data_IF_183558502421
#
_entry.id   IF_183558502421
#
_cell.length_a   1.000
_cell.length_b   1.000
_cell.length_c   1.000
_cell.angle_alpha   90.00
_cell.angle_beta   90.00
_cell.angle_gamma   90.00
#
_symmetry.space_group_name_H-M   'P 1'
#
loop_
_entity.id
_entity.type
_entity.pdbx_description
1 polymer ?
#
# COMPACT_ATOMS: atom_id res chain seq x y z
N UNK A 1 -3.47 -74.40 31.79
CA UNK A 1 -4.34 -75.35 31.02
C UNK A 1 -4.34 -75.34 29.81
N UNK A 2 -3.08 -74.93 28.65
CA UNK A 2 -3.41 -75.54 27.91
C UNK A 2 -4.63 -75.56 26.49
N UNK A 3 -4.36 -74.57 25.50
CA UNK A 3 -3.63 -74.88 24.40
C UNK A 3 -4.95 -76.18 23.74
N UNK A 4 -5.25 -75.03 22.24
CA UNK A 4 -4.97 -76.05 20.73
C UNK A 4 -5.42 -75.24 19.62
N UNK A 5 -4.84 -74.67 18.60
CA UNK A 5 -5.13 -73.62 17.13
C UNK A 5 -5.20 -74.99 16.61
N UNK A 6 -6.52 -74.67 15.69
CA UNK A 6 -6.01 -74.06 14.00
C UNK A 6 -7.03 -74.03 13.12
N UNK A 7 -6.84 -73.27 12.00
CA UNK A 7 -7.28 -72.42 11.21
C UNK A 7 -8.06 -73.37 10.07
N UNK A 8 -9.12 -72.57 9.02
CA UNK A 8 -9.94 -72.70 8.26
C UNK A 8 -9.37 -71.86 7.04
N UNK A 9 -8.99 -72.60 6.13
CA UNK A 9 -8.44 -71.76 4.73
C UNK A 9 -9.57 -71.63 3.84
N UNK A 10 -9.85 -70.45 3.08
CA UNK A 10 -11.35 -70.35 1.83
C UNK A 10 -10.05 -69.39 1.27
N UNK A 11 -9.79 -69.71 0.13
CA UNK A 11 -8.92 -69.43 -1.72
C UNK A 11 -10.38 -69.24 -1.62
N UNK A 12 -10.42 -67.78 -2.33
CA UNK A 12 -10.64 -67.52 -3.54
C UNK A 12 -9.63 -66.04 -4.32
N UNK A 13 -9.32 -66.85 -5.55
CA UNK A 13 -8.56 -66.38 -6.37
C UNK A 13 -8.90 -65.04 -7.23
N UNK A 14 -8.63 -63.76 -6.86
CA UNK A 14 -9.06 -62.68 -7.87
C UNK A 14 -7.82 -62.69 -9.41
N UNK A 15 -8.65 -62.51 -10.17
CA UNK A 15 -7.96 -62.70 -11.19
C UNK A 15 -6.94 -61.58 -11.38
N UNK A 16 -5.69 -62.02 -11.90
CA UNK A 16 -4.73 -60.92 -12.38
C UNK A 16 -5.39 -60.94 -13.42
N UNK A 17 -5.60 -59.51 -14.07
CA UNK A 17 -6.32 -59.23 -15.11
C UNK A 17 -5.26 -57.86 -15.59
N UNK A 18 -4.62 -57.45 -16.10
CA UNK A 18 -3.97 -56.18 -16.18
C UNK A 18 -4.86 -54.85 -16.87
N UNK A 19 -4.28 -54.16 -16.32
CA UNK A 19 -4.48 -52.58 -16.45
C UNK A 19 -3.41 -52.52 -16.30
N UNK A 20 -2.26 -51.92 -17.08
CA UNK A 20 -0.90 -50.83 -17.29
C UNK A 20 -1.50 -50.15 -16.73
N UNK A 21 -0.19 -49.11 -16.03
CA UNK A 21 -0.32 -47.93 -15.51
C UNK A 21 -0.66 -46.91 -16.15
N UNK A 22 -1.71 -46.03 -15.40
CA UNK A 22 -1.97 -44.59 -15.62
C UNK A 22 -1.15 -44.50 -14.25
N UNK A 23 0.19 -44.16 -14.71
CA UNK A 23 0.40 -42.80 -13.39
C UNK A 23 0.00 -41.42 -13.64
N UNK A 24 -1.19 -41.17 -13.25
CA UNK A 24 -1.40 -40.34 -12.94
C UNK A 24 -0.70 -38.99 -13.03
N UNK A 25 0.29 -38.55 -13.78
CA UNK A 25 0.98 -37.74 -14.56
C UNK A 25 0.08 -36.23 -13.97
N UNK A 26 0.51 -35.88 -12.16
CA UNK A 26 0.24 -34.55 -11.76
C UNK A 26 1.10 -33.91 -12.99
N UNK A 27 0.53 -33.59 -14.64
CA UNK A 27 0.95 -32.01 -15.23
C UNK A 27 0.59 -30.60 -14.67
N UNK A 28 0.80 -30.72 -13.48
CA UNK A 28 0.72 -29.54 -12.81
C UNK A 28 1.64 -28.53 -13.16
N UNK A 29 2.04 -28.39 -14.13
CA UNK A 29 2.61 -27.06 -15.18
C UNK A 29 1.71 -26.10 -14.89
N UNK A 30 1.21 -25.74 -13.66
CA UNK A 30 0.85 -24.09 -13.67
C UNK A 30 1.28 -23.31 -14.05
N UNK A 31 1.90 -22.84 -15.11
CA UNK A 31 2.76 -21.75 -15.35
C UNK A 31 2.35 -20.81 -14.53
N UNK A 32 3.28 -20.24 -13.28
CA UNK A 32 3.34 -19.46 -12.01
C UNK A 32 3.30 -18.03 -13.16
N UNK A 33 2.61 -17.40 -12.97
CA UNK A 33 2.21 -15.75 -13.53
C UNK A 33 3.93 -14.88 -13.43
N UNK A 34 4.52 -14.70 -14.57
CA UNK A 34 5.66 -14.21 -14.77
C UNK A 34 5.93 -12.98 -14.19
N UNK A 35 4.46 -12.19 -13.74
CA UNK A 35 4.41 -11.21 -12.56
C UNK A 35 3.14 -10.73 -12.36
N UNK A 36 2.90 -9.67 -11.53
CA UNK A 36 1.26 -8.98 -11.39
C UNK A 36 0.77 -8.48 -12.09
N UNK A 37 0.96 -8.32 -13.34
CA UNK A 37 0.16 -7.52 -14.10
C UNK A 37 -1.18 -8.07 -14.96
N UNK A 38 -2.05 -7.57 -14.78
CA UNK A 38 -3.01 -8.32 -16.16
C UNK A 38 -3.49 -7.19 -16.95
N UNK A 39 -4.49 -7.63 -17.78
CA UNK A 39 -4.81 -6.45 -19.13
C UNK A 39 -4.96 -5.23 -18.73
N UNK A 40 -6.23 -5.22 -17.52
CA UNK A 40 -6.80 -4.33 -17.03
C UNK A 40 -5.53 -3.17 -16.12
N UNK A 41 -4.44 -4.18 -15.49
CA UNK A 41 -3.52 -3.02 -14.67
C UNK A 41 -2.33 -2.63 -16.00
N UNK A 42 -2.48 -2.74 -17.01
CA UNK A 42 -1.40 -2.50 -18.05
C UNK A 42 -2.53 -1.36 -18.49
N UNK A 43 -3.41 -1.71 -18.86
CA UNK A 43 -4.20 -0.53 -19.25
C UNK A 43 -4.41 0.89 -18.36
N UNK A 44 -4.24 0.21 -17.25
CA UNK A 44 -4.12 1.34 -15.43
C UNK A 44 -2.50 1.97 -15.99
N UNK A 45 -1.76 1.23 -16.17
CA UNK A 45 0.10 1.38 -15.94
C UNK A 45 0.28 2.67 -17.06
N UNK A 46 -0.42 2.04 -18.33
CA UNK A 46 -0.30 3.12 -19.71
C UNK A 46 -1.18 4.63 -19.54
N UNK A 47 -2.24 4.20 -18.88
CA UNK A 47 -3.32 5.97 -18.55
C UNK A 47 -2.48 6.65 -17.34
N UNK A 48 -1.87 5.56 -16.68
CA UNK A 48 -1.00 6.76 -15.52
C UNK A 48 -0.06 7.20 -15.93
N UNK A 49 1.07 6.88 -17.33
CA UNK A 49 2.00 7.08 -17.33
C UNK A 49 1.74 8.25 -18.69
N UNK A 50 0.56 7.98 -19.19
CA UNK A 50 0.54 9.45 -19.99
C UNK A 50 -0.25 10.29 -19.77
N UNK A 51 -0.69 10.10 -18.57
CA UNK A 51 -1.59 11.78 -17.53
C UNK A 51 -0.21 12.01 -16.79
N UNK A 52 0.58 11.34 -16.02
CA UNK A 52 1.91 11.40 -15.73
C UNK A 52 2.69 12.62 -16.73
N UNK A 53 3.00 11.84 -17.57
CA UNK A 53 3.84 13.12 -18.85
C UNK A 53 2.78 14.12 -19.03
N UNK A 54 0.93 14.13 -19.54
CA UNK A 54 0.58 15.56 -19.49
C UNK A 54 0.73 15.92 -18.49
N UNK A 55 0.63 15.50 -16.71
CA UNK A 55 0.98 16.95 -16.01
C UNK A 55 2.43 17.70 -15.90
N UNK A 56 3.07 16.83 -16.26
CA UNK A 56 4.86 17.48 -16.30
C UNK A 56 4.32 18.31 -17.36
N UNK A 57 4.03 17.88 -18.53
CA UNK A 57 3.89 19.41 -19.72
C UNK A 57 3.52 20.08 -19.03
N UNK A 58 2.40 20.09 -18.64
CA UNK A 58 1.24 21.46 -18.14
C UNK A 58 1.86 22.30 -16.86
N UNK A 59 2.82 21.39 -16.28
CA UNK A 59 3.28 21.84 -15.38
C UNK A 59 4.93 22.83 -15.91
N UNK A 60 5.38 21.94 -16.60
CA UNK A 60 6.73 22.77 -16.99
C UNK A 60 7.04 23.48 -18.14
N UNK A 61 5.75 23.69 -19.00
CA UNK A 61 5.65 24.31 -20.76
C UNK A 61 4.58 24.81 -20.53
N UNK A 62 3.13 24.33 -19.90
CA UNK A 62 1.99 25.31 -20.26
C UNK A 62 1.62 26.24 -18.84
N UNK A 63 1.89 25.97 -17.93
CA UNK A 63 1.63 26.23 -17.22
C UNK A 63 1.92 28.14 -16.74
N UNK A 64 1.21 29.14 -16.41
CA UNK A 64 1.37 30.25 -16.53
C UNK A 64 2.49 30.12 -14.80
N UNK A 65 2.90 31.71 -14.70
CA UNK A 65 3.62 32.12 -13.64
C UNK A 65 2.64 32.35 -12.41
N UNK A 66 2.44 32.44 -11.62
CA UNK A 66 1.85 32.94 -10.49
C UNK A 66 2.51 34.65 -10.44
N UNK A 67 1.43 35.31 -10.16
CA UNK A 67 1.55 36.71 -9.60
C UNK A 67 2.92 37.01 -8.78
N UNK A 68 1.97 35.98 -7.40
CA UNK A 68 3.07 36.49 -6.37
C UNK A 68 3.90 35.42 -6.08
N UNK A 69 3.80 34.06 -6.53
CA UNK A 69 4.82 33.07 -6.38
C UNK A 69 5.34 32.59 -7.90
N UNK A 70 5.41 33.47 -8.97
CA UNK A 70 6.00 33.85 -10.17
C UNK A 70 5.81 31.25 -10.66
N UNK A 71 7.18 30.94 -10.91
CA UNK A 71 7.30 29.81 -11.29
C UNK A 71 6.95 28.93 -9.76
N UNK A 72 7.51 29.38 -9.05
CA UNK A 72 7.19 28.23 -7.67
C UNK A 72 6.04 27.83 -7.39
N UNK A 73 4.74 28.41 -8.21
CA UNK A 73 3.34 27.65 -7.85
C UNK A 73 3.57 26.35 -8.65
N UNK A 74 4.23 25.64 -9.19
CA UNK A 74 4.21 25.10 -10.57
C UNK A 74 4.57 23.42 -9.07
N UNK A 75 4.97 23.99 -7.80
CA UNK A 75 5.30 22.99 -7.33
C UNK A 75 4.27 22.61 -6.14
N UNK A 76 3.18 23.62 -6.59
CA UNK A 76 1.74 22.50 -6.22
C UNK A 76 1.41 21.17 -6.47
N UNK A 77 1.47 21.58 -8.35
CA UNK A 77 1.17 20.44 -9.01
C UNK A 77 1.52 18.82 -8.09
N UNK A 78 2.69 19.03 -7.83
CA UNK A 78 3.13 17.61 -7.44
C UNK A 78 3.02 17.57 -5.72
N UNK A 79 3.15 19.15 -5.00
CA UNK A 79 3.20 19.04 -3.45
C UNK A 79 1.84 18.70 -3.21
N UNK A 80 0.82 19.14 -3.62
CA UNK A 80 -0.60 18.82 -3.04
C UNK A 80 -1.28 17.74 -3.40
N UNK A 81 -0.94 17.31 -4.50
CA UNK A 81 -1.67 15.64 -4.97
C UNK A 81 -0.55 14.41 -4.19
N UNK A 82 0.46 14.78 -3.77
CA UNK A 82 1.17 14.19 -2.89
C UNK A 82 0.62 13.99 -1.43
N UNK A 83 0.40 14.78 -0.37
CA UNK A 83 0.03 15.07 0.08
C UNK A 83 -1.65 14.28 0.16
N UNK A 84 -2.45 14.27 -0.57
CA UNK A 84 -3.73 14.37 -0.88
C UNK A 84 -3.60 12.77 -1.10
N UNK A 85 -2.78 12.04 -1.93
CA UNK A 85 -2.68 10.53 -2.05
C UNK A 85 -2.41 10.14 -0.74
N UNK A 86 -1.28 10.72 0.33
CA UNK A 86 -0.95 10.02 1.12
C UNK A 86 -2.05 9.81 2.51
N UNK A 87 -3.22 10.91 2.31
CA UNK A 87 -4.24 10.99 3.13
C UNK A 87 -5.07 9.66 2.77
N UNK A 88 -5.66 9.19 1.28
CA UNK A 88 -6.21 8.13 0.71
C UNK A 88 -5.56 7.11 1.19
N UNK A 89 -4.00 7.15 1.36
CA UNK A 89 -3.56 5.74 1.39
C UNK A 89 -4.17 5.50 3.12
N UNK A 90 -3.35 6.36 4.28
CA UNK A 90 -3.88 6.08 5.11
C UNK A 90 -4.93 5.96 5.56
N UNK A 91 -6.06 6.63 4.89
CA UNK A 91 -7.32 6.25 4.80
C UNK A 91 -7.90 4.84 4.57
N UNK A 92 -7.16 4.64 3.29
CA UNK A 92 -7.65 2.85 3.00
C UNK A 92 -6.87 2.00 4.01
N UNK A 93 -6.08 2.37 4.35
CA UNK A 93 -4.83 1.48 5.21
C UNK A 93 -6.14 1.40 6.75
N UNK A 94 -6.37 2.34 7.45
CA UNK A 94 -7.56 2.51 8.52
C UNK A 94 -8.76 1.73 8.23
N UNK A 95 -9.55 2.10 7.00
CA UNK A 95 -10.32 1.31 6.59
C UNK A 95 -10.16 -0.06 6.93
N UNK A 96 -9.12 -0.78 5.76
CA UNK A 96 -8.86 -2.14 5.23
C UNK A 96 -8.34 -2.81 6.90
N UNK A 97 -7.70 -2.38 7.89
CA UNK A 97 -7.69 -2.86 8.92
C UNK A 97 -8.78 -3.11 10.03
N UNK A 98 -9.41 -1.86 9.76
CA UNK A 98 -10.96 -2.18 10.70
C UNK A 98 -11.82 -3.52 10.24
N UNK A 99 -11.76 -3.07 9.00
CA UNK A 99 -12.49 -4.31 7.83
C UNK A 99 -11.68 -6.02 8.83
N UNK A 100 -10.66 -5.62 8.69
CA UNK A 100 -10.03 -7.04 9.20
C UNK A 100 -10.22 -6.96 10.41
N UNK A 101 -10.38 -6.28 11.46
CA UNK A 101 -10.80 -6.51 12.96
C UNK A 101 -12.05 -7.12 13.35
N UNK A 102 -13.09 -6.19 12.59
CA UNK A 102 -14.51 -6.77 12.46
C UNK A 102 -14.24 -8.70 12.14
N UNK A 103 -15.59 -9.04 13.08
CA UNK A 103 -15.57 -10.51 13.32
C UNK A 103 -16.22 -11.21 12.43
N UNK A 104 -16.99 -10.44 11.33
CA UNK A 104 -16.97 -11.42 10.00
C UNK A 104 -16.17 -11.51 8.80
N UNK A 105 -14.88 -10.47 8.92
CA UNK A 105 -13.81 -10.41 8.08
C UNK A 105 -12.35 -10.73 8.17
N UNK A 106 -11.99 -11.62 8.95
CA UNK A 106 -10.89 -11.90 9.50
C UNK A 106 -9.72 -11.99 8.01
N UNK A 107 -10.14 -12.29 6.93
CA UNK A 107 -8.75 -12.59 5.12
C UNK A 107 -8.11 -11.23 5.49
N UNK A 108 -6.60 -12.39 5.43
CA UNK A 108 -5.68 -11.48 5.12
C UNK A 108 -5.30 -10.97 4.11
N UNK A 109 -6.79 -10.71 3.02
CA UNK A 109 -6.52 -10.15 1.92
C UNK A 109 -6.73 -8.05 2.23
N UNK A 110 -7.47 -8.15 3.21
CA UNK A 110 -7.89 -7.18 3.95
C UNK A 110 -6.11 -6.24 5.13
N UNK A 111 -5.25 -7.42 5.08
CA UNK A 111 -4.17 -6.79 5.64
C UNK A 111 -3.30 -6.58 4.80
N UNK A 112 -2.84 -7.06 3.40
CA UNK A 112 -2.48 -7.23 2.42
C UNK A 112 -2.63 -5.53 1.99
N UNK A 113 -3.82 -4.99 2.01
CA UNK A 113 -4.34 -3.99 1.28
C UNK A 113 -4.02 -2.65 2.30
N UNK A 114 -4.02 -2.66 3.27
CA UNK A 114 -3.66 -2.32 4.33
C UNK A 114 -1.98 -1.93 4.37
N UNK A 115 -1.31 -3.15 4.43
CA UNK A 115 0.20 -3.16 4.12
C UNK A 115 0.57 -2.17 3.07
N UNK A 116 -0.14 -2.88 1.70
CA UNK A 116 0.34 -2.23 0.46
C UNK A 116 0.20 -0.41 0.56
N UNK A 117 -1.27 -0.21 1.12
CA UNK A 117 -1.64 1.48 1.11
C UNK A 117 -0.85 2.11 2.25
N UNK A 118 -0.29 1.63 3.30
CA UNK A 118 0.44 2.23 3.97
C UNK A 118 1.65 2.40 3.35
N UNK A 119 2.76 1.67 2.77
CA UNK A 119 4.10 1.69 2.11
C UNK A 119 4.14 3.01 1.15
N UNK A 120 2.69 2.36 0.18
CA UNK A 120 3.09 3.59 -0.62
C UNK A 120 2.39 4.95 0.06
N UNK A 121 1.37 5.00 0.72
CA UNK A 121 1.66 6.23 1.63
C UNK A 121 2.55 6.97 2.47
N UNK A 122 3.44 5.76 2.77
CA UNK A 122 4.82 6.82 3.36
C UNK A 122 5.98 7.33 2.44
N UNK A 123 5.54 6.67 1.15
CA UNK A 123 6.67 7.72 0.19
C UNK A 123 5.74 8.75 -0.31
N UNK A 124 4.78 8.67 -0.54
CA UNK A 124 3.84 10.06 -0.71
C UNK A 124 3.85 11.26 0.23
N UNK A 125 4.16 10.88 1.50
CA UNK A 125 4.37 11.69 2.50
C UNK A 125 5.68 12.38 2.62
N UNK A 126 6.65 11.15 2.39
CA UNK A 126 8.35 12.01 2.22
C UNK A 126 8.40 12.76 0.65
N UNK A 127 7.91 12.35 -0.48
CA UNK A 127 7.69 13.29 -1.45
C UNK A 127 7.15 14.89 -0.87
N UNK A 128 6.03 15.00 -0.19
CA UNK A 128 5.67 15.93 0.33
C UNK A 128 6.35 16.56 1.36
N UNK A 129 6.99 15.97 1.83
CA UNK A 129 8.17 16.41 2.96
C UNK A 129 9.06 17.17 2.39
N UNK A 130 10.11 16.57 0.98
CA UNK A 130 10.90 17.29 0.04
C UNK A 130 10.43 18.81 -0.67
N UNK A 131 9.13 18.06 -0.99
CA UNK A 131 8.50 19.42 -2.28
C UNK A 131 8.30 20.77 -1.17
N UNK A 132 7.56 20.01 -0.03
CA UNK A 132 6.97 21.60 1.38
C UNK A 132 8.19 21.78 1.40
N UNK A 133 9.64 20.98 1.71
CA UNK A 133 10.69 22.02 1.81
C UNK A 133 11.24 22.80 0.98
N UNK A 134 11.57 22.30 -0.37
CA UNK A 134 11.44 23.21 -1.17
C UNK A 134 10.84 24.73 -1.71
N UNK A 135 9.78 24.32 -1.10
CA UNK A 135 8.53 25.19 -1.29
C UNK A 135 8.48 26.14 -0.38
N UNK A 136 9.36 25.84 0.92
CA UNK A 136 9.00 26.79 1.92
C UNK A 136 10.57 27.74 1.81
N UNK A 137 11.53 27.42 1.19
CA UNK A 137 12.93 27.74 0.94
C UNK A 137 12.61 28.96 -0.01
N UNK A 138 11.69 28.69 -1.11
CA UNK A 138 11.15 30.16 -2.10
C UNK A 138 10.11 30.99 -1.13
N UNK A 139 9.40 30.30 -0.63
CA UNK A 139 8.71 31.64 -0.04
C UNK A 139 8.80 31.79 1.11
N UNK A 140 9.21 31.52 1.90
CA UNK A 140 10.02 32.04 3.35
C UNK A 140 11.58 32.33 3.87
N UNK A 141 12.65 31.13 2.58
CA UNK A 141 13.77 31.53 2.76
C UNK A 141 14.21 30.15 3.74
N UNK A 142 13.58 29.63 3.99
CA UNK A 142 14.23 28.35 4.97
C UNK A 142 13.41 26.77 4.52
N UNK A 143 14.38 25.92 4.60
CA UNK A 143 13.73 24.07 4.30
C UNK A 143 12.98 23.79 5.54
N UNK A 144 13.10 24.16 6.56
CA UNK A 144 12.39 23.78 7.81
C UNK A 144 12.25 25.02 8.89
N UNK A 145 10.27 25.06 9.32
CA UNK A 145 10.37 26.16 10.60
C UNK A 145 9.47 25.14 11.61
N UNK A 146 9.88 25.04 12.76
CA UNK A 146 8.84 24.22 13.92
C UNK A 146 7.21 24.75 13.79
N UNK A 147 6.99 25.16 12.82
CA UNK A 147 5.77 25.14 12.30
C UNK A 147 4.97 24.08 12.30
N UNK A 148 3.22 23.97 13.50
CA UNK A 148 2.62 23.25 13.88
C UNK A 148 1.86 22.27 12.35
N UNK A 149 1.88 23.10 11.15
CA UNK A 149 1.83 21.87 9.91
C UNK A 149 2.98 20.82 9.60
N UNK A 150 3.98 21.78 9.47
CA UNK A 150 5.10 21.02 9.32
C UNK A 150 5.70 19.99 10.23
N UNK A 151 5.91 19.85 11.67
CA UNK A 151 5.73 19.46 12.84
C UNK A 151 4.53 18.12 12.73
N UNK A 152 3.60 18.40 12.62
CA UNK A 152 2.52 17.23 12.53
C UNK A 152 2.57 16.41 11.37
N UNK A 153 3.07 16.69 10.41
CA UNK A 153 3.42 16.66 9.11
C UNK A 153 4.22 15.18 9.21
N UNK A 154 5.57 15.45 9.80
CA UNK A 154 6.28 14.69 10.39
C UNK A 154 6.15 13.87 11.40
N UNK A 155 5.33 14.71 12.28
CA UNK A 155 5.34 13.06 13.17
C UNK A 155 4.26 12.22 12.54
N UNK A 156 3.29 12.51 11.71
CA UNK A 156 2.69 11.37 10.92
C UNK A 156 3.70 10.58 10.05
N UNK A 157 4.45 11.39 9.35
CA UNK A 157 5.23 10.69 8.52
C UNK A 157 6.25 9.27 9.42
N UNK A 158 6.63 9.25 10.73
CA UNK A 158 7.53 8.82 11.70
C UNK A 158 6.38 7.98 12.34
N UNK A 159 5.23 8.12 12.59
CA UNK A 159 3.95 7.57 13.05
C UNK A 159 3.69 6.11 11.66
N UNK A 160 3.25 6.32 10.25
CA UNK A 160 3.65 5.64 9.92
C UNK A 160 4.87 4.69 9.27
N UNK A 161 5.85 5.21 9.56
CA UNK A 161 6.92 4.32 9.62
C UNK A 161 7.52 3.53 10.42
N UNK A 162 7.04 3.82 11.96
CA UNK A 162 6.21 2.48 13.12
C UNK A 162 5.30 2.08 12.73
N UNK A 163 3.98 2.13 12.12
CA UNK A 163 3.52 1.26 11.59
C UNK A 163 4.45 -0.29 10.60
N UNK A 164 5.17 0.34 9.39
CA UNK A 164 5.95 -0.56 8.56
C UNK A 164 6.70 -1.50 9.57
N UNK A 165 7.54 -0.58 10.61
CA UNK A 165 8.25 -1.06 11.48
C UNK A 165 7.66 -2.62 12.04
N UNK A 166 6.64 -2.10 12.83
CA UNK A 166 5.49 -3.36 13.27
C UNK A 166 5.02 -4.39 12.25
N UNK A 167 4.94 -3.97 11.16
CA UNK A 167 4.50 -4.97 10.24
C UNK A 167 5.64 -6.51 9.90
N UNK A 168 6.60 -5.44 10.12
CA UNK A 168 8.31 -6.61 10.09
C UNK A 168 8.20 -7.34 11.08
N UNK A 169 7.36 -6.95 12.32
CA UNK A 169 8.04 -8.08 13.76
C UNK A 169 7.30 -9.27 13.33
N UNK A 170 8.52 -10.43 13.72
CA UNK A 170 8.29 -11.98 13.92
C UNK A 170 6.84 -12.25 14.07
N UNK A 171 6.99 -13.11 14.01
CA UNK A 171 5.20 -13.70 14.28
C UNK A 171 4.35 -14.16 13.16
N UNK A 172 3.24 -15.20 13.31
CA UNK A 172 2.14 -15.55 11.90
C UNK A 172 1.84 -14.16 11.57
N UNK A 173 1.19 -14.31 10.16
CA UNK A 173 0.66 -13.19 9.24
C UNK A 173 -0.51 -12.49 10.29
N UNK A 174 -1.52 -13.52 11.10
CA UNK A 174 -2.90 -13.31 11.89
C UNK A 174 -1.71 -12.27 12.55
N UNK A 175 -0.72 -12.52 13.24
CA UNK A 175 -0.10 -11.13 14.93
C UNK A 175 0.10 -10.19 13.97
N UNK A 176 1.24 -10.79 12.97
CA UNK A 176 1.44 -9.18 12.00
C UNK A 176 0.35 -8.33 11.82
N UNK A 177 -0.77 -8.76 11.30
CA UNK A 177 -2.15 -8.41 10.72
C UNK A 177 -2.89 -7.62 11.81
N UNK A 178 -3.02 -8.43 13.38
CA UNK A 178 -3.49 -7.63 14.65
C UNK A 178 -2.84 -6.98 14.82
N UNK A 179 -1.83 -6.62 15.10
CA UNK A 179 -0.98 -5.42 15.75
C UNK A 179 -1.24 -4.29 14.55
N UNK A 180 -0.72 -4.39 13.63
CA UNK A 180 -0.45 -3.47 12.60
C UNK A 180 -1.83 -2.66 12.59
N UNK A 181 -3.08 -3.68 12.59
CA UNK A 181 -4.03 -2.64 12.22
C UNK A 181 -4.63 -1.93 13.42
N UNK A 182 -4.11 -2.50 14.74
CA UNK A 182 -4.59 -1.29 15.91
C UNK A 182 -3.56 0.07 15.47
N UNK A 183 -2.38 0.05 15.15
CA UNK A 183 -2.09 0.82 14.64
C UNK A 183 -2.21 1.92 13.84
N UNK A 184 -2.76 0.90 12.68
CA UNK A 184 -3.18 2.06 11.75
C UNK A 184 -4.55 2.58 12.67
N UNK A 185 -5.33 2.43 13.25
CA UNK A 185 -6.51 3.04 13.81
C UNK A 185 -6.10 4.31 15.03
N UNK A 186 -5.15 3.96 15.10
CA UNK A 186 -4.40 5.06 15.97
C UNK A 186 -3.92 6.34 15.46
N UNK A 187 -2.68 5.78 13.91
CA UNK A 187 -2.08 6.36 13.06
C UNK A 187 -3.18 7.84 12.60
N UNK A 188 -4.55 7.45 12.22
CA UNK A 188 -5.20 7.46 11.17
C UNK A 188 -5.88 9.46 12.01
N UNK A 189 -5.75 8.77 13.43
CA UNK A 189 -6.17 10.10 13.95
C UNK A 189 -5.34 11.38 13.93
N UNK A 190 -4.47 11.11 13.24
CA UNK A 190 -3.00 12.08 13.09
C UNK A 190 -3.46 13.06 12.06
N UNK A 191 -4.22 12.54 10.70
CA UNK A 191 -4.80 13.57 9.49
C UNK A 191 -5.91 14.54 10.19
N UNK A 192 -6.74 13.98 10.74
CA UNK A 192 -7.29 15.15 11.32
C UNK A 192 -6.45 16.65 12.00
N UNK A 193 -5.74 16.21 12.77
CA UNK A 193 -4.62 16.97 13.50
C UNK A 193 -3.66 17.87 12.55
N UNK A 194 -3.42 16.79 11.47
CA UNK A 194 -2.37 17.66 10.45
C UNK A 194 -3.08 18.87 9.79
N UNK A 195 -4.45 18.03 9.37
CA UNK A 195 -5.31 19.43 8.19
C UNK A 195 -5.63 20.39 9.07
N UNK A 196 -6.43 19.92 10.29
CA UNK A 196 -6.84 21.06 11.22
C UNK A 196 -5.59 22.48 11.45
N UNK A 197 -4.24 21.69 11.83
CA UNK A 197 -2.95 22.03 12.39
C UNK A 197 -3.29 23.57 12.30
N UNK A 198 -3.44 24.61 10.61
CA UNK A 198 -3.44 25.90 10.39
C UNK A 198 -4.53 26.27 10.66
N UNK A 199 -5.45 26.10 11.36
CA UNK A 199 -6.96 26.98 11.95
C UNK A 199 -6.80 26.47 13.58
N UNK A 200 -6.17 25.60 13.85
CA UNK A 200 -6.07 25.20 15.53
C UNK A 200 -4.98 26.60 15.81
N UNK A 201 -3.61 26.42 15.30
CA UNK A 201 -2.34 26.94 15.96
C UNK A 201 -2.07 28.08 15.16
N UNK A 202 -1.49 29.29 15.30
CA UNK A 202 -1.00 30.05 14.37
C UNK A 202 0.33 29.53 13.93
N UNK A 203 0.06 30.01 12.65
CA UNK A 203 0.77 28.56 11.46
C UNK A 203 1.29 29.76 10.74
N UNK A 204 2.51 29.89 10.11
CA UNK A 204 3.36 30.31 8.62
C UNK A 204 2.55 29.43 7.75
N UNK A 205 2.18 28.65 8.09
CA UNK A 205 2.13 27.78 6.68
C UNK A 205 0.98 28.32 6.43
N UNK A 206 0.44 28.46 4.74
CA UNK A 206 -0.72 29.00 4.05
C UNK A 206 -1.96 28.13 4.51
N UNK A 207 -2.94 28.35 4.70
CA UNK A 207 -4.21 27.89 4.67
C UNK A 207 -4.66 27.61 2.83
N UNK A 208 -5.56 26.29 3.01
CA UNK A 208 -5.99 25.70 1.48
C UNK A 208 -6.26 27.06 0.67
N UNK A 209 -5.53 27.07 -0.08
CA UNK A 209 -5.79 28.42 -1.70
C UNK A 209 -7.47 27.86 -1.97
N UNK A 210 -7.62 27.05 -2.44
CA UNK A 210 -8.74 26.53 -2.95
C UNK A 210 -9.98 26.77 -1.73
N UNK A 211 -10.14 26.12 -1.03
CA UNK A 211 -10.96 26.62 0.19
C UNK A 211 -11.62 27.66 0.79
N UNK A 212 -10.51 28.62 0.95
CA UNK A 212 -10.56 29.83 1.45
C UNK A 212 -10.01 31.31 0.50
N UNK A 213 -11.40 31.58 -0.03
CA UNK A 213 -11.09 32.63 -1.13
C UNK A 213 -10.21 33.96 -0.53
N UNK A 214 -9.43 33.87 -0.05
CA UNK A 214 -8.70 35.12 0.42
C UNK A 214 -7.06 34.57 0.43
N UNK A 215 -6.70 33.67 -0.02
CA UNK A 215 -5.20 33.47 0.55
C UNK A 215 -4.50 34.28 -1.04
N UNK A 216 -3.20 34.37 -0.62
CA UNK A 216 -2.34 35.19 -1.61
C UNK A 216 -2.01 34.28 -3.20
N UNK A 217 -2.54 33.25 -3.35
CA UNK A 217 -2.19 32.52 -4.60
C UNK A 217 -3.52 32.32 -5.12
N UNK A 218 -4.21 33.43 -6.29
CA UNK A 218 -4.91 33.11 -6.86
C UNK A 218 -5.42 32.07 -8.57
N UNK A 219 -5.07 30.80 -7.88
CA UNK A 219 -5.48 29.64 -8.98
C UNK A 219 -6.63 30.17 -9.84
N UNK A 220 -6.61 30.32 -11.14
CA UNK A 220 -7.79 30.50 -12.45
C UNK A 220 -7.24 29.79 -13.17
N UNK A 221 -8.25 29.34 -13.73
CA UNK A 221 -7.55 29.02 -15.36
C UNK A 221 -7.02 27.47 -15.44
N UNK A 222 -6.19 27.65 -16.16
CA UNK A 222 -5.10 26.84 -16.48
C UNK A 222 -4.06 25.78 -15.03
N UNK A 223 -4.05 26.58 -14.39
CA UNK A 223 -3.20 26.56 -12.67
C UNK A 223 -3.96 25.66 -12.06
N UNK A 224 -5.41 25.80 -12.09
CA UNK A 224 -6.74 25.11 -11.18
C UNK A 224 -6.62 23.85 -12.00
N UNK A 225 -6.80 23.66 -13.48
CA UNK A 225 -6.91 22.44 -14.28
C UNK A 225 -5.76 21.77 -13.85
N UNK A 226 -4.40 22.37 -13.71
CA UNK A 226 -3.58 21.51 -13.53
C UNK A 226 -3.17 20.85 -12.30
N UNK A 227 -3.58 21.52 -11.05
CA UNK A 227 -3.65 21.10 -10.48
C UNK A 227 -4.60 20.05 -9.80
N UNK A 228 -6.36 20.23 -10.60
CA UNK A 228 -7.13 19.26 -10.10
C UNK A 228 -6.92 17.65 -11.10
N UNK A 229 -6.55 17.71 -12.24
CA UNK A 229 -5.43 16.60 -13.27
C UNK A 229 -4.41 16.37 -12.26
N UNK A 230 -3.65 16.48 -11.71
CA UNK A 230 -2.60 16.27 -10.57
C UNK A 230 -3.60 15.46 -9.70
N UNK A 231 -4.09 15.78 -8.87
CA UNK A 231 -5.22 14.98 -7.71
C UNK A 231 -5.34 13.82 -8.76
N UNK A 232 -6.23 13.63 -9.74
CA UNK A 232 -6.61 12.44 -10.41
C UNK A 232 -5.37 11.65 -11.05
N UNK A 233 -4.53 11.83 -11.46
CA UNK A 233 -3.20 11.52 -12.04
C UNK A 233 -1.84 10.53 -10.80
N UNK A 234 -2.04 11.31 -9.66
CA UNK A 234 -1.45 11.08 -8.54
C UNK A 234 -2.52 9.69 -8.17
N UNK A 235 -3.83 10.17 -7.57
CA UNK A 235 -4.72 8.98 -7.36
C UNK A 235 -4.44 7.81 -8.57
N UNK A 236 -4.24 7.71 -9.80
CA UNK A 236 -4.14 6.74 -10.04
C UNK A 236 -2.96 6.01 -10.38
N UNK A 237 -1.90 7.04 -9.95
CA UNK A 237 -0.48 6.26 -9.85
C UNK A 237 -0.83 5.14 -8.47
N UNK A 238 -1.46 5.82 -7.03
CA UNK A 238 -1.32 5.74 -6.08
C UNK A 238 -2.17 3.93 -6.50
N UNK A 239 -3.23 3.95 -6.86
CA UNK A 239 -4.00 3.11 -7.60
C UNK A 239 -3.40 1.80 -8.11
N UNK A 240 -2.49 1.97 -9.19
CA UNK A 240 -1.77 0.97 -10.34
C UNK A 240 -0.94 0.87 -8.99
N UNK A 241 0.07 1.33 -8.42
CA UNK A 241 1.12 0.73 -7.26
C UNK A 241 0.10 0.07 -6.23
N UNK A 242 -0.44 0.65 -5.61
CA UNK A 242 -0.87 -0.70 -4.38
C UNK A 242 -1.62 -2.12 -5.28
N UNK A 243 -2.42 -2.13 -5.86
CA UNK A 243 -2.84 -3.21 -6.77
C UNK A 243 -1.71 -4.15 -7.00
N UNK A 244 -0.27 -3.45 -7.39
CA UNK A 244 0.85 -4.86 -7.76
C UNK A 244 1.51 -5.07 -6.49
N UNK A 245 1.78 -3.40 -5.40
CA UNK A 245 2.13 -3.91 -3.80
C UNK A 245 1.92 -5.23 -3.37
N UNK A 246 0.16 -4.98 -3.31
CA UNK A 246 -0.60 -5.81 -2.58
C UNK A 246 -0.46 -7.38 -2.97
N UNK A 247 -0.34 -7.76 -4.83
CA UNK A 247 -0.01 -8.96 -5.17
C UNK A 247 1.25 -9.17 -4.96
N UNK A 248 2.36 -8.95 -4.59
CA UNK A 248 3.51 -8.26 -3.83
C UNK A 248 3.78 -9.57 -2.73
N UNK A 249 2.86 -8.97 -1.78
CA UNK A 249 2.08 -9.14 -0.49
C UNK A 249 2.35 -10.38 -0.52
N UNK A 250 1.11 -10.69 -1.22
CA UNK A 250 0.57 -11.84 -1.33
C UNK A 250 1.16 -13.34 -1.32
N UNK A 251 2.02 -12.80 -2.82
CA UNK A 251 3.61 -13.72 -3.21
C UNK A 251 4.27 -13.74 -1.97
N UNK A 252 4.59 -13.22 -1.66
CA UNK A 252 5.58 -13.21 -0.45
C UNK A 252 4.97 -14.50 0.99
N UNK A 253 3.78 -13.87 1.34
CA UNK A 253 2.88 -14.44 1.91
C UNK A 253 2.89 -16.09 1.49
N UNK A 254 2.66 -16.62 0.64
CA UNK A 254 2.33 -17.99 -0.20
C UNK A 254 3.76 -18.36 -0.17
N UNK A 255 4.99 -17.98 -0.88
CA UNK A 255 6.33 -18.45 -0.28
C UNK A 255 6.52 -18.85 1.18
N UNK A 256 6.70 -17.66 1.98
CA UNK A 256 6.91 -17.95 3.64
C UNK A 256 5.91 -19.37 3.54
N UNK A 257 4.86 -19.24 3.50
CA UNK A 257 3.86 -20.47 4.02
C UNK A 257 4.38 -21.76 3.09
N UNK A 258 5.12 -21.65 2.42
CA UNK A 258 5.54 -23.36 1.23
C UNK A 258 6.81 -23.34 1.95
N UNK A 259 7.75 -22.79 2.86
CA UNK A 259 8.84 -22.75 3.41
C UNK A 259 8.70 -23.59 4.65
N UNK A 260 7.70 -23.23 5.31
CA UNK A 260 7.27 -24.13 6.49
C UNK A 260 6.67 -25.12 6.48
N UNK A 261 6.06 -25.38 5.33
CA UNK A 261 5.34 -26.60 4.94
C UNK A 261 6.21 -27.83 4.82
N UNK A 262 7.29 -27.20 3.91
CA UNK A 262 8.45 -28.27 3.56
C UNK A 262 9.59 -28.67 4.52
N UNK A 263 9.74 -27.24 5.30
CA UNK A 263 10.13 -27.57 6.98
C UNK A 263 9.20 -28.52 8.21
N UNK A 264 8.26 -28.25 7.81
CA UNK A 264 7.38 -29.44 8.83
C UNK A 264 6.91 -30.86 8.54
N UNK A 265 7.28 -30.97 7.03
CA UNK A 265 7.47 -32.45 6.47
C UNK A 265 8.67 -33.19 6.48
N UNK A 266 10.18 -32.52 6.57
CA UNK A 266 11.32 -32.70 6.28
C UNK A 266 11.65 -33.25 8.19
N UNK A 267 10.86 -32.23 8.97
CA UNK A 267 11.13 -32.76 10.45
C UNK A 267 10.40 -33.92 10.94
N UNK A 268 9.01 -34.65 9.86
CA UNK A 268 8.43 -35.59 10.29
C UNK A 268 8.81 -37.05 9.56
N UNK A 269 9.72 -36.45 8.61
CA UNK A 269 10.67 -37.92 8.13
C UNK A 269 12.24 -38.02 9.10
N UNK A 270 12.41 -37.01 9.35
CA UNK A 270 13.79 -37.06 10.77
C UNK A 270 12.65 -37.90 11.66
N UNK A 271 11.79 -38.31 12.10
CA UNK A 271 10.84 -38.50 13.39
C UNK A 271 10.26 -39.92 13.02
N UNK A 272 10.60 -40.46 12.19
CA UNK A 272 10.12 -41.77 11.80
C UNK A 272 11.31 -42.31 11.44
N UNK A 273 12.46 -41.75 11.13
CA UNK A 273 13.61 -42.91 11.11
C UNK A 273 14.37 -42.79 12.25
#
# INVERSE_FOLDING_TARGET
MLWHLAPSSTSNRFPLGGLAGKTWGVNSAVASPRGTGTRNTRILGILTIASMAFLALLGLVFSAEDRDQGSSVRIMYVHVPSIWVAYIAFGMTAACSAIYLSRRNRSLIWDRFAGAAGEIGVLFVAVSLVTGSLWGRLSWGTYWVWDARLTSTAFLFITYLGYLAVRRLGGTHRQRARRSAVLALLAILEIPLVHFSVRLWRSLHQEATVATGGTDVHMDGLMLFSLFFGLISFTLLFLWLVIHRQRSLALEDAVENRGLDAAIEARREEAVN
#
